data_IF_718415169606
#
_entry.id   IF_718415169606
#
_cell.length_a   1.000
_cell.length_b   1.000
_cell.length_c   1.000
_cell.angle_alpha   90.00
_cell.angle_beta   90.00
_cell.angle_gamma   90.00
#
_symmetry.space_group_name_H-M   'P 1'
#
loop_
_entity.id
_entity.type
_entity.pdbx_description
1 polymer ?
#
# COMPACT_ATOMS: atom_id res chain seq x y z
N UNK A 1 -26.38 -29.66 -21.21
CA UNK A 1 -24.84 -30.15 -21.72
C UNK A 1 -25.38 -29.11 -23.01
N UNK A 2 -25.02 -27.91 -23.40
CA UNK A 2 -23.62 -27.12 -23.33
C UNK A 2 -23.79 -25.88 -23.54
N UNK A 3 -23.88 -24.58 -23.20
CA UNK A 3 -24.00 -23.26 -23.30
C UNK A 3 -23.06 -22.77 -22.89
N UNK A 4 -21.70 -22.13 -24.10
CA UNK A 4 -21.15 -21.13 -23.90
C UNK A 4 -20.45 -20.76 -25.28
N UNK A 5 -21.33 -19.42 -25.62
CA UNK A 5 -20.54 -19.11 -26.50
C UNK A 5 -20.78 -17.91 -26.55
N UNK A 6 -22.09 -17.25 -26.27
CA UNK A 6 -22.26 -15.60 -26.43
C UNK A 6 -22.21 -14.33 -25.93
N UNK A 7 -20.66 -14.40 -24.80
CA UNK A 7 -20.03 -13.28 -23.92
C UNK A 7 -19.70 -12.87 -24.70
N UNK A 8 -18.47 -12.77 -25.86
CA UNK A 8 -17.17 -12.34 -26.29
C UNK A 8 -17.61 -11.46 -27.14
N UNK A 9 -18.87 -11.40 -27.32
CA UNK A 9 -19.95 -10.26 -28.42
C UNK A 9 -19.45 -8.86 -28.39
N UNK A 10 -20.47 -9.09 -26.73
CA UNK A 10 -20.66 -7.62 -25.92
C UNK A 10 -20.07 -6.88 -25.84
N UNK A 11 -19.13 -7.37 -25.02
CA UNK A 11 -18.27 -6.83 -24.61
C UNK A 11 -17.06 -5.79 -25.52
N UNK A 12 -16.69 -6.14 -26.97
CA UNK A 12 -16.40 -5.43 -27.86
C UNK A 12 -17.23 -4.59 -28.46
N UNK A 13 -18.64 -5.18 -28.42
CA UNK A 13 -19.50 -3.86 -29.05
C UNK A 13 -20.00 -3.02 -28.01
N UNK A 14 -19.31 -3.08 -26.92
CA UNK A 14 -19.32 -1.65 -25.80
C UNK A 14 -18.03 -0.93 -26.04
N UNK A 15 -16.79 -1.56 -26.19
CA UNK A 15 -15.46 -1.05 -26.98
C UNK A 15 -15.91 0.02 -27.59
N UNK A 16 -16.76 -0.49 -28.78
CA UNK A 16 -16.66 0.10 -30.08
C UNK A 16 -17.76 1.25 -29.34
N UNK A 17 -18.80 1.37 -28.87
CA UNK A 17 -19.78 2.31 -28.47
C UNK A 17 -19.27 3.51 -27.60
N UNK A 18 -18.15 2.81 -26.50
CA UNK A 18 -17.07 4.01 -26.28
C UNK A 18 -16.04 4.53 -26.78
N UNK A 19 -15.61 4.35 -27.63
CA UNK A 19 -14.62 5.54 -28.93
C UNK A 19 -15.31 6.02 -29.48
N UNK A 20 -16.83 6.29 -29.55
CA UNK A 20 -17.92 6.69 -30.99
C UNK A 20 -18.37 8.06 -30.08
N UNK A 21 -18.77 8.34 -28.48
CA UNK A 21 -18.63 9.15 -27.85
C UNK A 21 -18.14 10.80 -27.68
N UNK A 22 -16.96 11.15 -28.24
CA UNK A 22 -15.79 11.98 -27.34
C UNK A 22 -16.34 13.31 -27.99
N UNK A 23 -17.41 13.93 -28.75
CA UNK A 23 -18.20 14.56 -29.34
C UNK A 23 -19.16 15.52 -28.15
N UNK A 24 -18.86 16.10 -27.25
CA UNK A 24 -19.48 17.28 -26.35
C UNK A 24 -19.54 17.15 -24.89
N UNK A 25 -18.71 17.93 -24.73
CA UNK A 25 -18.92 18.59 -23.38
C UNK A 25 -19.38 18.73 -21.96
N UNK A 26 -19.96 17.91 -21.75
CA UNK A 26 -21.13 18.03 -20.51
C UNK A 26 -21.84 16.71 -19.97
N UNK A 27 -21.45 15.65 -20.65
CA UNK A 27 -21.57 14.07 -19.99
C UNK A 27 -20.42 13.67 -19.75
N UNK A 28 -19.51 14.17 -19.46
CA UNK A 28 -18.29 13.12 -19.03
C UNK A 28 -17.95 13.98 -17.46
N UNK A 29 -18.81 14.34 -16.49
CA UNK A 29 -18.95 15.53 -15.41
C UNK A 29 -19.97 13.94 -15.11
N UNK A 30 -20.96 13.89 -15.23
CA UNK A 30 -21.99 12.64 -15.14
C UNK A 30 -21.59 11.32 -15.57
N UNK A 31 -20.81 11.05 -16.40
CA UNK A 31 -20.29 9.77 -16.14
C UNK A 31 -18.78 9.72 -15.69
N UNK A 32 -18.31 10.51 -15.09
CA UNK A 32 -17.27 10.05 -13.82
C UNK A 32 -18.46 10.46 -12.94
N UNK A 33 -19.12 11.05 -12.30
CA UNK A 33 -20.22 10.97 -11.27
C UNK A 33 -20.37 9.45 -11.35
N UNK A 34 -20.75 9.11 -12.08
CA UNK A 34 -22.28 7.88 -12.54
C UNK A 34 -21.03 6.20 -12.25
N UNK A 35 -19.54 6.70 -12.83
CA UNK A 35 -18.65 5.49 -12.55
C UNK A 35 -18.40 5.68 -11.31
N UNK A 36 -17.72 6.60 -10.58
CA UNK A 36 -17.73 6.88 -9.23
C UNK A 36 -18.96 6.26 -8.38
N UNK A 37 -20.02 6.52 -8.65
CA UNK A 37 -20.69 5.95 -7.88
C UNK A 37 -21.38 4.49 -7.57
N UNK A 38 -21.21 4.14 -9.15
CA UNK A 38 -21.68 2.52 -9.21
C UNK A 38 -20.09 1.78 -8.76
N UNK A 39 -18.80 2.39 -8.73
CA UNK A 39 -17.23 1.71 -7.74
C UNK A 39 -17.65 2.23 -6.21
N UNK A 40 -17.79 3.51 -5.96
CA UNK A 40 -18.07 3.78 -4.48
C UNK A 40 -19.24 4.20 -3.80
N UNK A 41 -20.36 3.97 -4.75
CA UNK A 41 -21.61 4.20 -3.65
C UNK A 41 -22.58 5.65 -3.47
N UNK A 42 -23.43 5.65 -3.81
CA UNK A 42 -24.43 6.86 -3.38
C UNK A 42 -23.62 7.58 -1.93
N UNK A 43 -22.65 6.74 -1.06
CA UNK A 43 -22.44 7.31 0.70
C UNK A 43 -21.10 8.23 0.28
N UNK A 44 -20.07 8.10 -0.32
CA UNK A 44 -19.52 8.88 -1.24
C UNK A 44 -19.90 10.22 -1.19
N UNK A 45 -20.90 10.44 -1.88
CA UNK A 45 -21.34 11.70 -2.06
C UNK A 45 -21.67 12.42 -0.57
N UNK A 46 -22.12 12.24 -0.12
CA UNK A 46 -23.03 12.84 1.56
C UNK A 46 -21.53 12.40 2.13
N UNK A 47 -20.79 11.81 2.23
CA UNK A 47 -19.38 11.93 2.60
C UNK A 47 -18.41 13.47 2.82
N UNK A 48 -18.20 13.46 1.18
CA UNK A 48 -17.13 14.28 0.92
C UNK A 48 -17.92 16.02 1.11
N UNK A 49 -19.65 16.32 0.61
CA UNK A 49 -20.46 17.38 1.75
C UNK A 49 -19.96 17.25 2.94
N UNK A 50 -20.30 16.61 3.68
CA UNK A 50 -20.39 16.57 5.71
C UNK A 50 -19.08 16.97 5.83
N UNK A 51 -17.52 16.11 5.46
CA UNK A 51 -16.54 16.26 5.75
C UNK A 51 -15.47 17.06 5.79
N UNK A 52 -15.78 18.42 5.64
CA UNK A 52 -14.73 19.70 5.67
C UNK A 52 -13.99 19.60 6.58
N UNK A 53 -14.39 19.51 7.91
CA UNK A 53 -13.77 19.71 9.12
C UNK A 53 -13.41 18.65 10.35
N UNK A 54 -13.67 17.56 9.66
CA UNK A 54 -13.31 16.23 10.80
C UNK A 54 -11.45 16.85 11.19
N UNK A 55 -11.36 16.47 12.37
CA UNK A 55 -10.00 16.56 12.90
C UNK A 55 -8.86 15.55 11.78
N UNK A 56 -9.51 14.08 11.84
CA UNK A 56 -9.00 13.29 11.17
C UNK A 56 -8.13 13.70 9.73
N UNK A 57 -9.02 14.44 9.00
CA UNK A 57 -8.69 14.78 7.92
C UNK A 57 -7.65 15.85 7.87
N UNK A 58 -7.44 16.69 8.56
CA UNK A 58 -6.54 17.42 8.87
C UNK A 58 -5.18 17.29 9.13
N UNK A 59 -5.41 16.21 9.80
CA UNK A 59 -4.08 15.42 10.53
C UNK A 59 -3.29 14.19 9.16
N UNK A 60 -4.97 13.99 8.15
CA UNK A 60 -4.25 13.35 7.08
C UNK A 60 -3.42 14.05 6.06
N UNK A 61 -3.95 15.23 6.03
CA UNK A 61 -3.58 16.66 5.17
C UNK A 61 -2.04 17.11 5.36
N UNK A 62 -1.72 17.27 6.57
CA UNK A 62 -0.64 17.25 7.23
C UNK A 62 0.69 16.30 6.78
N UNK A 63 0.24 15.01 7.16
CA UNK A 63 1.14 14.25 7.20
C UNK A 63 1.20 13.56 5.76
N UNK A 64 0.50 13.91 4.53
CA UNK A 64 0.52 13.70 3.40
C UNK A 64 1.69 14.90 2.94
N UNK A 65 1.44 15.89 3.12
CA UNK A 65 2.35 17.24 2.83
C UNK A 65 3.53 16.89 3.26
N UNK A 66 3.60 16.16 4.60
CA UNK A 66 5.40 16.23 5.05
C UNK A 66 5.93 14.94 4.26
N UNK A 67 4.73 14.14 4.03
CA UNK A 67 5.08 12.85 3.12
C UNK A 67 5.71 12.76 1.70
N UNK A 68 5.00 13.94 1.23
CA UNK A 68 5.71 14.62 0.15
C UNK A 68 7.07 15.56 0.01
N UNK A 69 6.88 16.33 0.66
CA UNK A 69 8.43 16.65 1.25
C UNK A 69 9.55 15.92 1.30
N UNK A 70 9.63 14.73 2.00
CA UNK A 70 10.02 14.05 2.25
C UNK A 70 10.78 13.24 1.07
N UNK A 71 9.54 12.68 0.10
CA UNK A 71 9.88 11.91 -1.07
C UNK A 71 10.81 13.00 -2.13
N UNK A 72 10.15 14.17 -2.11
CA UNK A 72 10.68 15.04 -3.05
C UNK A 72 12.35 15.10 -2.60
N UNK A 73 12.99 15.66 -1.44
CA UNK A 73 14.19 15.89 -0.74
C UNK A 73 14.93 14.35 -0.89
N UNK A 74 14.03 13.00 -0.78
CA UNK A 74 14.51 12.42 -0.91
C UNK A 74 15.33 11.89 -2.82
N UNK A 75 14.31 12.45 -3.38
CA UNK A 75 14.85 12.51 -4.95
C UNK A 75 15.95 13.55 -5.05
N UNK A 76 16.32 14.10 -4.39
CA UNK A 76 17.07 15.46 -4.72
C UNK A 76 16.67 16.37 -5.11
N UNK A 77 15.67 17.00 -5.30
CA UNK A 77 14.27 17.57 -6.05
C UNK A 77 14.11 18.54 -5.17
N UNK A 78 14.86 20.42 -5.79
CA UNK A 78 13.87 21.27 -4.63
C UNK A 78 12.46 21.29 -5.19
N UNK A 79 11.39 22.15 -4.19
CA UNK A 79 10.54 22.50 -4.75
C UNK A 79 10.10 23.32 -6.03
N UNK A 80 11.38 23.60 -6.46
CA UNK A 80 11.03 24.50 -7.51
C UNK A 80 11.37 23.66 -8.99
N UNK A 81 12.40 22.49 -8.47
CA UNK A 81 12.45 21.54 -9.58
C UNK A 81 11.20 20.60 -9.87
N UNK A 82 10.36 20.57 -8.75
CA UNK A 82 9.43 19.74 -8.46
C UNK A 82 8.05 19.99 -9.96
N UNK A 83 8.18 21.51 -8.94
CA UNK A 83 6.82 22.10 -10.25
C UNK A 83 7.34 22.38 -11.17
N UNK A 84 8.19 22.69 -11.75
CA UNK A 84 8.49 22.54 -13.19
C UNK A 84 8.91 21.07 -14.12
N UNK A 85 9.16 20.10 -13.22
CA UNK A 85 9.08 18.61 -13.52
C UNK A 85 7.54 18.34 -13.75
N UNK A 86 6.37 18.80 -12.86
CA UNK A 86 4.82 18.17 -12.85
C UNK A 86 4.56 19.48 -13.90
N UNK A 87 5.27 20.39 -14.43
CA UNK A 87 4.70 21.59 -15.12
C UNK A 87 3.37 22.57 -14.61
N UNK A 88 3.70 22.82 -13.41
CA UNK A 88 2.69 24.10 -12.92
C UNK A 88 2.73 25.39 -12.98
N UNK A 89 2.08 25.80 -13.35
CA UNK A 89 1.78 27.23 -13.10
C UNK A 89 2.21 27.98 -11.92
N UNK A 90 1.03 27.43 -11.49
CA UNK A 90 1.09 27.92 -9.58
C UNK A 90 2.25 27.11 -8.93
N UNK A 91 3.27 28.08 -8.14
CA UNK A 91 4.52 27.07 -7.04
C UNK A 91 4.04 27.10 -5.79
N UNK A 92 3.01 28.22 -5.67
CA UNK A 92 2.92 28.36 -4.06
C UNK A 92 1.45 27.18 -3.62
N UNK A 93 1.11 27.03 -4.81
CA UNK A 93 -0.02 25.31 -4.65
C UNK A 93 0.94 24.49 -4.40
N UNK A 94 1.86 23.73 -4.25
CA UNK A 94 2.85 22.70 -4.10
C UNK A 94 3.26 22.85 -2.48
N UNK A 95 3.45 24.58 -1.99
CA UNK A 95 3.81 24.98 -0.52
C UNK A 95 2.30 24.86 0.21
N UNK A 96 1.29 24.69 -0.37
CA UNK A 96 0.29 24.62 0.63
C UNK A 96 0.13 23.42 0.88
N UNK A 97 0.36 22.23 -0.38
CA UNK A 97 0.21 20.76 -0.55
C UNK A 97 1.27 20.50 0.71
N UNK A 98 2.35 20.58 0.43
CA UNK A 98 3.31 20.10 1.51
C UNK A 98 2.78 20.71 2.86
N UNK A 99 2.73 22.19 3.11
CA UNK A 99 2.52 22.26 4.51
C UNK A 99 0.96 21.78 4.88
N UNK A 100 0.35 20.94 4.20
CA UNK A 100 -0.97 20.49 4.37
C UNK A 100 -2.32 21.41 4.51
N UNK A 101 -2.10 22.45 3.70
CA UNK A 101 -3.14 23.52 4.19
C UNK A 101 -4.45 23.26 2.90
N UNK A 102 -3.64 22.97 2.03
CA UNK A 102 -4.54 22.30 0.64
C UNK A 102 -4.37 21.07 0.22
N UNK A 103 -5.27 20.36 -0.53
CA UNK A 103 -5.54 18.92 -1.09
C UNK A 103 -4.29 19.17 -2.33
N UNK A 104 -3.82 18.40 -2.53
CA UNK A 104 -2.89 17.78 -3.64
C UNK A 104 -4.49 17.20 -4.86
N UNK A 105 -4.33 17.82 -6.10
CA UNK A 105 -5.33 17.09 -7.09
C UNK A 105 -4.98 15.83 -7.58
N UNK A 106 -6.17 14.60 -7.69
CA UNK A 106 -5.66 13.74 -8.22
C UNK A 106 -4.63 13.52 -9.62
N UNK A 107 -4.80 14.66 -10.33
CA UNK A 107 -4.27 14.61 -11.48
C UNK A 107 -2.45 14.77 -10.74
N UNK A 108 -2.44 15.56 -10.22
CA UNK A 108 -0.99 15.87 -9.87
C UNK A 108 -0.32 15.13 -8.78
N UNK A 109 -1.40 14.13 -8.16
CA UNK A 109 -1.10 12.91 -6.82
C UNK A 109 -0.64 11.89 -7.84
N UNK A 110 -1.11 11.77 -9.12
CA UNK A 110 -1.00 10.61 -10.10
C UNK A 110 0.02 11.16 -10.92
N UNK A 111 0.75 12.48 -11.30
CA UNK A 111 2.19 12.90 -11.80
C UNK A 111 3.45 12.65 -10.86
N UNK A 112 3.07 12.99 -9.18
CA UNK A 112 3.74 12.89 -8.32
C UNK A 112 4.16 11.95 -7.59
N UNK A 113 3.64 11.20 -7.74
CA UNK A 113 3.41 9.29 -7.97
C UNK A 113 4.56 8.72 -9.02
N UNK A 114 4.55 8.74 -10.12
CA UNK A 114 5.01 8.43 -11.23
C UNK A 114 6.54 9.18 -11.26
N UNK A 115 6.71 10.39 -10.53
CA UNK A 115 7.83 10.99 -10.13
C UNK A 115 8.87 10.63 -9.37
N UNK A 116 8.18 11.20 -8.26
CA UNK A 116 8.56 10.39 -6.92
C UNK A 116 8.97 8.94 -6.24
N UNK A 117 7.64 8.48 -6.83
CA UNK A 117 7.69 7.17 -6.11
C UNK A 117 7.97 6.09 -7.07
N UNK A 118 9.27 6.30 -7.77
CA UNK A 118 9.83 5.49 -8.73
C UNK A 118 9.84 3.88 -8.87
N UNK A 119 9.98 3.41 -6.99
CA UNK A 119 9.90 2.39 -7.02
C UNK A 119 8.74 2.04 -6.56
N UNK A 120 7.67 2.46 -6.02
CA UNK A 120 6.31 2.38 -5.51
C UNK A 120 5.62 2.99 -5.18
N UNK A 121 4.66 3.19 -6.07
CA UNK A 121 4.16 4.29 -6.31
C UNK A 121 2.28 4.21 -5.16
N UNK A 122 2.15 2.94 -5.06
CA UNK A 122 0.97 2.60 -4.02
C UNK A 122 1.31 3.53 -3.02
N UNK A 123 1.85 2.84 -1.70
CA UNK A 123 2.04 3.77 -0.76
C UNK A 123 1.83 5.37 -0.62
N UNK A 124 2.25 5.92 -1.72
CA UNK A 124 2.03 7.54 -1.97
C UNK A 124 0.93 7.65 -2.39
N UNK A 125 0.02 6.73 -3.12
CA UNK A 125 -0.99 7.19 -3.85
C UNK A 125 -1.76 6.76 -2.40
N UNK A 126 -1.69 5.92 -1.49
CA UNK A 126 -2.85 5.43 0.08
C UNK A 126 -2.81 6.90 0.66
N UNK A 127 -1.20 7.12 0.85
CA UNK A 127 -1.58 8.72 1.87
C UNK A 127 -2.19 9.39 1.74
N UNK A 128 -2.16 9.94 0.41
CA UNK A 128 -2.69 11.20 -0.49
C UNK A 128 -4.20 10.75 -0.39
N UNK A 129 -5.09 9.74 -0.88
CA UNK A 129 -6.03 9.25 -1.02
C UNK A 129 -6.79 9.68 0.54
N UNK A 130 -6.36 9.41 1.64
CA UNK A 130 -6.54 9.33 2.85
C UNK A 130 -7.40 11.05 3.13
N UNK A 131 -6.49 12.04 2.37
CA UNK A 131 -7.27 13.34 2.69
C UNK A 131 -8.25 13.50 1.95
N UNK A 132 -8.48 12.95 1.12
CA UNK A 132 -10.20 13.06 -0.02
C UNK A 132 -10.96 12.51 0.95
N UNK A 133 -10.86 10.98 1.16
CA UNK A 133 -12.26 10.47 2.15
C UNK A 133 -11.50 9.42 3.46
N UNK A 134 -11.78 9.86 4.56
CA UNK A 134 -11.06 8.80 5.92
C UNK A 134 -12.17 7.78 5.43
N UNK A 135 -12.88 7.45 4.89
CA UNK A 135 -14.01 6.68 4.73
C UNK A 135 -13.45 5.35 3.50
N UNK A 136 -12.70 5.97 2.80
CA UNK A 136 -11.75 5.14 1.79
C UNK A 136 -10.82 4.27 2.84
N UNK A 137 -9.98 4.92 3.46
CA UNK A 137 -9.33 4.13 4.43
C UNK A 137 -9.82 2.98 4.88
N UNK A 138 -10.97 3.01 6.02
CA UNK A 138 -11.88 1.61 6.51
C UNK A 138 -12.46 0.66 5.41
N UNK A 139 -12.46 1.01 4.18
CA UNK A 139 -13.03 0.31 2.72
C UNK A 139 -12.00 -0.29 2.24
N UNK A 140 -10.67 0.50 2.11
CA UNK A 140 -9.05 -0.41 1.97
C UNK A 140 -8.49 -1.32 2.90
N UNK A 141 -8.81 -1.33 4.27
CA UNK A 141 -8.74 -1.82 4.99
C UNK A 141 -9.42 -2.94 5.12
N UNK A 142 -10.43 -2.85 5.34
CA UNK A 142 -11.92 -3.27 4.69
C UNK A 142 -11.49 -4.91 3.53
N UNK A 143 -11.11 -4.45 2.54
CA UNK A 143 -10.77 -5.05 1.08
C UNK A 143 -9.33 -5.45 1.53
N UNK A 144 -9.16 -5.38 2.41
CA UNK A 144 -7.37 -6.21 2.93
C UNK A 144 -6.56 -5.45 2.01
N UNK A 145 -6.32 -4.03 1.75
CA UNK A 145 -5.48 -3.58 1.33
C UNK A 145 -4.20 -3.33 1.77
N UNK A 146 -4.42 -3.48 3.06
CA UNK A 146 -3.81 -3.45 4.61
C UNK A 146 -2.85 -4.49 4.67
N UNK A 147 -3.56 -5.79 4.57
CA UNK A 147 -2.81 -6.94 4.44
C UNK A 147 -2.51 -7.28 2.52
N UNK A 148 -1.77 -6.52 1.93
CA UNK A 148 -1.52 -6.78 0.39
C UNK A 148 -1.33 -8.53 0.64
N UNK A 149 -2.30 -9.16 -0.23
CA UNK A 149 -1.59 -10.74 -0.40
C UNK A 149 -0.34 -11.47 -0.73
N UNK A 150 -0.11 -12.12 -0.05
CA UNK A 150 1.29 -12.54 0.24
C UNK A 150 2.21 -12.80 -1.29
N UNK A 151 1.19 -13.10 -2.25
CA UNK A 151 1.68 -13.15 -3.98
C UNK A 151 1.67 -11.62 -4.33
N UNK A 152 0.51 -10.65 -3.96
CA UNK A 152 1.12 -9.43 -4.05
C UNK A 152 2.06 -8.79 -3.74
N UNK A 153 3.03 -9.05 -2.62
CA UNK A 153 4.01 -8.00 -2.61
C UNK A 153 5.06 -8.95 -2.61
N UNK A 154 4.74 -9.86 -3.10
CA UNK A 154 6.08 -10.85 -4.35
C UNK A 154 6.00 -10.33 -5.50
N UNK A 155 5.07 -10.09 -6.21
CA UNK A 155 4.66 -9.81 -7.59
C UNK A 155 4.78 -7.87 -7.39
N UNK A 156 4.81 -7.34 -6.19
CA UNK A 156 5.25 -6.01 -6.20
C UNK A 156 7.03 -5.63 -5.97
N UNK A 157 7.71 -6.59 -5.55
CA UNK A 157 8.88 -6.89 -5.30
C UNK A 157 9.69 -6.80 -6.43
N UNK A 158 9.12 -7.81 -7.56
CA UNK A 158 9.40 -8.02 -8.61
C UNK A 158 9.46 -7.12 -9.90
N UNK A 159 8.25 -6.53 -9.75
CA UNK A 159 8.11 -5.35 -10.62
C UNK A 159 9.02 -3.89 -10.12
N UNK A 160 8.98 -3.88 -8.66
CA UNK A 160 10.07 -2.64 -8.16
C UNK A 160 11.70 -3.11 -8.74
N UNK A 161 12.43 -4.39 -8.48
CA UNK A 161 13.65 -4.52 -9.39
C UNK A 161 13.39 -4.48 -10.76
N UNK A 162 12.77 -4.45 -11.24
CA UNK A 162 12.70 -3.99 -12.79
C UNK A 162 12.41 -2.05 -12.66
N UNK A 163 11.95 -1.53 -11.98
CA UNK A 163 11.64 -0.34 -11.97
C UNK A 163 12.88 0.91 -11.48
N UNK A 164 13.72 -0.25 -10.85
CA UNK A 164 14.84 0.31 -10.28
C UNK A 164 15.89 0.84 -11.82
N UNK A 165 15.52 -0.07 -12.79
CA UNK A 165 16.53 0.01 -14.19
C UNK A 165 15.92 1.26 -15.06
N UNK A 166 16.46 2.27 -14.83
CA UNK A 166 15.76 3.29 -15.69
C UNK A 166 15.94 2.78 -17.26
N UNK A 167 17.35 2.39 -17.45
CA UNK A 167 17.96 2.05 -18.98
C UNK A 167 16.64 1.07 -19.59
N UNK A 168 16.21 0.12 -18.48
CA UNK A 168 15.49 -0.97 -19.26
C UNK A 168 14.19 -0.06 -20.40
N UNK A 169 13.69 0.99 -19.76
CA UNK A 169 12.82 1.73 -20.34
C UNK A 169 13.04 2.58 -21.68
N UNK A 170 14.66 2.44 -21.63
CA UNK A 170 14.82 3.43 -23.11
C UNK A 170 15.33 2.26 -24.13
N UNK A 171 15.33 1.31 -24.18
CA UNK A 171 15.72 -0.20 -24.58
C UNK A 171 14.43 -0.34 -26.21
N UNK A 172 14.97 -0.18 -27.11
CA UNK A 172 14.10 -0.60 -28.35
C UNK A 172 13.12 -2.17 -28.29
N UNK A 173 12.10 -2.11 -29.01
CA UNK A 173 11.29 -3.30 -29.20
C UNK A 173 11.99 -4.51 -29.30
N UNK A 174 13.26 -4.48 -30.04
CA UNK A 174 13.48 -5.96 -30.42
C UNK A 174 14.92 -5.61 -28.98
N UNK A 175 15.15 -5.43 -28.10
CA UNK A 175 16.11 -5.69 -27.01
C UNK A 175 15.63 -5.84 -26.20
N UNK A 176 13.86 -4.97 -25.73
CA UNK A 176 13.33 -5.49 -24.89
C UNK A 176 12.71 -6.51 -24.95
N UNK A 177 12.59 -7.61 -26.05
CA UNK A 177 12.23 -8.72 -26.26
C UNK A 177 13.08 -9.88 -25.86
N UNK A 178 14.42 -9.32 -26.21
CA UNK A 178 15.87 -10.24 -25.88
C UNK A 178 15.79 -10.22 -24.59
N UNK A 179 15.75 -9.36 -23.69
CA UNK A 179 15.80 -8.90 -22.24
C UNK A 179 14.56 -10.10 -21.63
N UNK A 180 13.35 -9.84 -22.29
CA UNK A 180 12.34 -10.88 -21.75
C UNK A 180 12.87 -12.09 -21.91
N UNK A 181 13.31 -12.75 -23.13
CA UNK A 181 13.91 -14.10 -23.52
C UNK A 181 15.02 -14.71 -22.17
N UNK A 182 15.47 -13.86 -21.82
CA UNK A 182 16.48 -13.91 -20.99
C UNK A 182 16.22 -14.05 -19.56
N UNK A 183 15.66 -13.47 -19.29
CA UNK A 183 14.95 -13.41 -17.83
C UNK A 183 13.92 -14.43 -17.43
N UNK A 184 13.39 -14.84 -19.30
CA UNK A 184 12.82 -16.38 -18.91
C UNK A 184 13.49 -17.62 -18.54
N UNK A 185 14.37 -17.21 -19.23
CA UNK A 185 15.69 -18.43 -18.95
C UNK A 185 16.23 -18.41 -17.99
N UNK A 186 16.43 -17.32 -17.71
CA UNK A 186 16.90 -17.17 -16.04
C UNK A 186 16.07 -17.53 -15.32
N UNK A 187 14.76 -17.19 -14.90
CA UNK A 187 13.94 -17.53 -14.44
C UNK A 187 13.35 -19.51 -14.48
N UNK A 188 13.72 -19.92 -15.34
CA UNK A 188 13.85 -21.36 -15.46
C UNK A 188 15.02 -21.92 -14.87
N UNK A 189 15.72 -21.55 -14.86
CA UNK A 189 17.27 -21.98 -14.16
C UNK A 189 17.38 -21.87 -12.96
N UNK A 190 16.93 -20.75 -12.34
CA UNK A 190 16.86 -20.40 -11.21
C UNK A 190 15.37 -21.50 -10.30
N UNK A 191 14.53 -21.42 -11.09
CA UNK A 191 13.96 -22.55 -10.53
C UNK A 191 14.12 -23.74 -10.41
N UNK A 192 14.88 -24.21 -11.47
CA UNK A 192 15.68 -25.74 -11.59
C UNK A 192 16.84 -26.10 -10.49
N UNK A 193 17.62 -24.54 -10.31
CA UNK A 193 18.26 -24.88 -8.60
C UNK A 193 17.45 -25.29 -7.41
N UNK A 194 16.95 -24.02 -7.51
CA UNK A 194 15.97 -24.20 -6.46
C UNK A 194 15.32 -25.53 -5.39
N UNK A 195 14.88 -25.70 -6.91
CA UNK A 195 14.34 -27.66 -6.63
C UNK A 195 15.35 -28.51 -6.69
N UNK A 196 16.91 -28.56 -6.92
CA UNK A 196 17.17 -29.61 -6.67
C UNK A 196 17.96 -29.58 -5.39
N UNK A 197 18.09 -27.67 -4.33
CA UNK A 197 18.60 -27.46 -3.30
C UNK A 197 17.49 -28.17 -2.19
N UNK A 198 16.19 -27.79 -2.88
CA UNK A 198 15.41 -28.40 -2.02
C UNK A 198 15.12 -30.01 -1.86
N UNK A 199 15.35 -31.15 -2.80
CA UNK A 199 15.79 -31.92 -3.01
C UNK A 199 17.07 -32.36 -2.22
N UNK A 200 17.87 -32.04 -2.36
CA UNK A 200 19.47 -32.03 -1.34
C UNK A 200 18.92 -31.86 0.07
N UNK A 201 18.34 -30.77 -0.08
CA UNK A 201 18.29 -30.80 1.87
C UNK A 201 17.17 -31.96 2.65
N UNK A 202 16.03 -32.46 1.62
CA UNK A 202 15.88 -32.93 1.96
C UNK A 202 16.05 -34.59 2.25
N UNK A 203 16.71 -35.26 1.58
CA UNK A 203 17.61 -35.99 1.65
C UNK A 203 18.88 -35.78 3.10
N UNK A 204 18.92 -34.80 3.41
CA UNK A 204 20.02 -34.25 4.12
C UNK A 204 19.36 -34.20 5.57
N UNK A 205 18.03 -34.08 5.78
CA UNK A 205 17.44 -33.69 7.45
C UNK A 205 17.81 -35.28 7.96
N UNK A 206 18.47 -35.29 8.67
CA UNK A 206 18.95 -36.50 9.60
C UNK A 206 17.35 -37.05 10.46
N UNK A 207 17.15 -38.30 10.00
CA UNK A 207 15.95 -39.00 9.94
C UNK A 207 16.31 -39.01 11.27
N UNK A 208 14.92 -38.04 11.87
CA UNK A 208 15.01 -37.91 13.55
C UNK A 208 14.52 -39.62 13.89
N UNK A 209 15.97 -40.35 14.43
CA UNK A 209 16.03 -41.80 14.89
C UNK A 209 14.38 -41.42 16.04
N UNK A 210 13.28 -42.68 15.37
CA UNK A 210 12.41 -42.77 16.50
C UNK A 210 12.90 -43.41 17.79
N UNK A 211 13.02 -42.70 18.48
CA UNK A 211 13.61 -43.21 19.49
C UNK A 211 12.59 -44.45 20.54
N UNK A 212 13.29 -45.21 21.27
CA UNK A 212 12.45 -46.58 21.78
C UNK A 212 11.58 -45.78 22.31
N UNK A 213 10.51 -46.44 22.36
CA UNK A 213 9.25 -45.46 23.14
C UNK A 213 9.25 -46.01 24.46
N UNK A 214 9.39 -44.62 24.75
CA UNK A 214 9.37 -43.77 26.15
C UNK A 214 8.43 -44.50 27.01
N UNK A 215 9.12 -45.70 28.06
CA UNK A 215 8.01 -46.10 29.43
C UNK A 215 7.29 -44.33 29.81
N UNK A 216 6.47 -44.71 30.73
CA UNK A 216 5.39 -43.67 30.91
C UNK A 216 5.89 -43.40 32.04
N UNK A 217 5.89 -42.06 32.09
CA UNK A 217 6.50 -41.07 33.35
C UNK A 217 5.47 -41.54 34.60
N UNK A 218 5.97 -41.61 35.75
CA UNK A 218 4.99 -41.37 36.84
C UNK A 218 5.00 -40.65 37.35
N UNK A 219 3.35 -40.24 37.25
CA UNK A 219 2.95 -39.54 38.04
C UNK A 219 3.28 -38.65 39.31
N UNK A 220 4.16 -37.77 39.18
CA UNK A 220 4.67 -36.71 40.96
C UNK A 220 3.37 -36.44 41.52
N UNK A 221 2.83 -36.58 42.26
CA UNK A 221 2.25 -36.67 43.23
C UNK A 221 2.13 -35.24 43.74
N UNK A 222 1.18 -33.70 43.88
CA UNK A 222 0.46 -32.73 43.92
C UNK A 222 1.09 -32.34 45.04
N UNK A 223 2.87 -31.27 45.28
CA UNK A 223 2.89 -30.80 46.60
C UNK A 223 2.28 -29.76 47.12
N UNK A 224 1.52 -29.63 47.85
CA UNK A 224 0.62 -28.54 48.26
C UNK A 224 1.21 -27.07 49.04
N UNK A 225 0.33 -25.98 48.15
CA UNK A 225 0.68 -24.50 47.77
C UNK A 225 1.01 -24.32 49.16
N UNK A 226 1.86 -23.80 50.12
CA UNK A 226 3.09 -22.76 50.84
C UNK A 226 2.22 -21.70 50.91
N UNK A 227 1.70 -20.70 52.02
CA UNK A 227 1.16 -19.18 51.53
C UNK A 227 2.19 -18.54 51.66
N UNK A 228 2.49 -17.28 50.65
CA UNK A 228 2.86 -16.21 50.69
C UNK A 228 2.56 -15.13 51.38
N UNK A 229 3.76 -15.20 52.29
CA UNK A 229 3.33 -14.33 53.59
C UNK A 229 3.55 -12.25 52.75
N UNK A 230 2.43 -11.84 53.62
CA UNK A 230 2.37 -9.99 53.24
C UNK A 230 3.41 -9.31 53.88
N UNK A 231 3.81 -8.64 52.53
CA UNK A 231 5.25 -7.76 53.01
C UNK A 231 4.18 -6.24 53.01
N UNK A 232 4.63 -6.07 54.30
CA UNK A 232 4.35 -4.51 55.03
C UNK A 232 4.41 -3.25 54.22
N UNK A 233 3.51 -2.17 54.51
CA UNK A 233 3.47 -1.07 53.29
C UNK A 233 5.23 0.06 53.93
N UNK A 234 5.77 0.50 53.27
CA UNK A 234 6.51 1.16 53.31
C UNK A 234 5.97 2.91 53.52
N UNK A 235 6.26 3.49 54.57
CA UNK A 235 5.87 4.76 54.80
C UNK A 235 5.84 5.70 53.95
N UNK A 236 4.77 6.92 54.25
CA UNK A 236 4.37 8.38 53.58
C UNK A 236 5.19 9.03 54.38
N UNK A 237 6.22 9.42 53.88
CA UNK A 237 6.53 11.06 54.14
C UNK A 237 5.79 11.90 54.46
N UNK A 238 5.02 12.60 55.52
CA UNK A 238 4.75 14.02 55.81
C UNK A 238 5.95 14.31 56.30
N UNK A 239 6.13 15.99 56.62
CA UNK A 239 5.49 16.81 56.82
C UNK A 239 6.19 18.11 56.56
N UNK A 240 5.89 19.47 56.71
CA UNK A 240 4.51 19.82 57.41
C UNK A 240 4.69 21.23 56.57
N UNK A 241 3.55 21.75 56.33
CA UNK A 241 2.51 22.70 56.13
C UNK A 241 3.19 23.95 56.84
N UNK A 242 3.15 25.46 56.51
CA UNK A 242 3.13 26.86 57.11
C UNK A 242 3.36 27.66 56.30
N UNK A 243 3.16 29.07 55.78
CA UNK A 243 2.25 29.42 56.27
C UNK A 243 1.26 31.02 55.64
N UNK A 244 0.46 30.99 55.37
CA UNK A 244 -0.20 32.04 54.63
C UNK A 244 0.48 34.09 54.92
N UNK A 245 0.53 34.38 53.53
CA UNK A 245 -0.40 35.79 53.39
C UNK A 245 -0.70 36.07 52.13
#
# INVERSE_FOLDING_TARGET
MTTKDNEHDSLLGSLRKLTGQVAGGTLELARNTATMTAMFGENWLRSTVLNQLEPERLEAMAEAGHFLRDARETAGMSIKDLSETLGLSDKAMLEDIESGSTIMPLELMLRSASLLARHDPIPFLIKFMRTYNPALEKTLEQWGILTLPKQYERERRFVNLYRQHDVLRSLTDAEYERFIHYMESSGNLVLDVMQSEKAASAKHQPRKEAGPAGRPKPKAKAKAKAPKKKAAPRKRKRAPAAQHK
#
